data_IF_325159888903
#
_entry.id   IF_325159888903
#
_cell.length_a   1.000
_cell.length_b   1.000
_cell.length_c   1.000
_cell.angle_alpha   90.00
_cell.angle_beta   90.00
_cell.angle_gamma   90.00
#
_symmetry.space_group_name_H-M   'P 1'
#
loop_
_entity.id
_entity.type
_entity.pdbx_description
1 polymer ?
#
# COMPACT_ATOMS: atom_id res chain seq x y z
N UNK A 1 -1.29 -27.71 0.21
CA UNK A 1 -2.01 -26.89 0.22
C UNK A 1 -1.86 -25.80 0.10
N UNK A 2 -1.79 -25.49 -0.40
CA UNK A 2 -1.64 -24.86 -0.76
C UNK A 2 -1.83 -23.22 -0.62
N UNK A 3 -1.81 -23.24 -1.03
CA UNK A 3 -2.60 -22.27 -0.81
C UNK A 3 -2.08 -21.20 -0.79
N UNK A 4 -2.24 -20.68 -0.02
CA UNK A 4 -2.09 -19.86 -0.08
C UNK A 4 -1.99 -18.62 -0.73
N UNK A 5 -0.76 -18.97 -0.84
CA UNK A 5 -0.14 -17.84 -2.08
C UNK A 5 -0.42 -16.96 -2.47
N UNK A 6 -1.94 -17.20 -2.81
CA UNK A 6 -2.04 -16.43 -3.55
C UNK A 6 -2.55 -15.11 -3.35
N UNK A 7 -2.54 -15.30 -2.17
CA UNK A 7 -3.25 -13.76 -1.09
C UNK A 7 -2.21 -12.93 -1.25
N UNK A 8 -1.25 -12.74 -1.69
CA UNK A 8 -0.69 -11.47 -1.64
C UNK A 8 0.10 -11.42 -3.51
N UNK A 9 -1.03 -11.68 -3.76
CA UNK A 9 -1.19 -11.08 -5.66
C UNK A 9 -2.66 -10.63 -6.12
N UNK A 10 -3.39 -10.66 -5.26
CA UNK A 10 -4.60 -9.95 -5.17
C UNK A 10 -3.98 -8.33 -6.07
N UNK A 11 -4.81 -8.42 -7.34
CA UNK A 11 -4.95 -7.06 -7.91
C UNK A 11 -5.64 -5.98 -7.14
N UNK A 12 -5.09 -4.74 -7.25
CA UNK A 12 -5.84 -3.22 -7.17
C UNK A 12 -5.85 -2.41 -8.01
N UNK A 13 -6.56 -1.30 -7.61
CA UNK A 13 -6.33 0.17 -8.40
C UNK A 13 -6.18 0.84 -7.55
N UNK A 14 -5.06 1.53 -8.49
CA UNK A 14 -4.34 3.15 -7.47
C UNK A 14 -4.65 3.99 -8.40
N UNK A 15 -5.18 4.81 -7.93
CA UNK A 15 -5.69 6.15 -8.77
C UNK A 15 -3.66 6.71 -8.67
N UNK A 16 -3.66 7.20 -9.73
CA UNK A 16 -2.82 7.98 -10.67
C UNK A 16 -2.61 9.60 -9.88
N UNK A 17 -3.71 10.11 -10.91
CA UNK A 17 -4.37 11.28 -10.21
C UNK A 17 -5.54 11.45 -9.68
N UNK A 18 -5.94 12.22 -8.96
CA UNK A 18 -6.81 12.16 -8.22
C UNK A 18 -7.55 13.82 -8.82
N UNK A 19 -8.64 14.32 -8.19
CA UNK A 19 -9.51 14.79 -8.32
C UNK A 19 -8.66 16.63 -7.51
N UNK A 20 -7.66 16.39 -6.73
CA UNK A 20 -6.61 17.22 -6.33
C UNK A 20 -5.69 17.17 -7.46
N UNK A 21 -5.37 18.02 -8.00
CA UNK A 21 -4.32 18.55 -9.05
C UNK A 21 -2.85 18.46 -8.82
N UNK A 22 -2.60 18.24 -6.88
CA UNK A 22 -1.37 18.20 -6.69
C UNK A 22 -0.90 16.80 -6.72
N UNK A 23 0.61 16.50 -7.35
CA UNK A 23 1.35 15.77 -6.57
C UNK A 23 1.27 15.18 -5.24
N UNK A 24 0.86 14.14 -4.91
CA UNK A 24 1.20 13.34 -3.42
C UNK A 24 1.97 14.57 -2.57
N UNK A 25 3.29 14.53 -2.82
CA UNK A 25 4.16 15.37 -2.45
C UNK A 25 4.13 16.85 -1.72
N UNK A 26 2.80 17.30 -2.51
CA UNK A 26 2.40 18.68 -2.62
C UNK A 26 1.36 18.87 -1.39
N UNK A 27 0.69 17.51 -1.09
CA UNK A 27 -0.06 17.88 -0.11
C UNK A 27 0.63 18.16 1.11
N UNK A 28 -1.07 18.59 2.08
CA UNK A 28 -0.45 18.79 3.44
C UNK A 28 -0.28 17.75 3.77
N UNK A 29 -0.52 16.60 3.73
CA UNK A 29 -0.33 15.03 4.16
C UNK A 29 -0.36 14.35 3.32
N UNK A 30 0.92 13.74 2.84
CA UNK A 30 1.31 13.21 1.64
C UNK A 30 0.32 11.65 1.81
N UNK A 31 0.71 11.16 2.80
CA UNK A 31 0.58 9.78 3.57
C UNK A 31 -0.78 9.92 3.39
N UNK A 32 -2.08 10.32 3.63
CA UNK A 32 -3.25 10.59 3.63
C UNK A 32 -3.58 10.60 2.01
N UNK A 33 -2.80 11.57 1.30
CA UNK A 33 -3.18 11.63 0.05
C UNK A 33 -3.00 10.38 -0.53
N UNK A 34 -1.60 9.63 -0.72
CA UNK A 34 -1.67 8.63 -0.87
C UNK A 34 -2.56 7.10 -0.62
N UNK A 35 -3.03 7.31 0.70
CA UNK A 35 -3.90 5.99 1.01
C UNK A 35 -5.53 6.66 0.10
N UNK A 36 -5.96 7.60 -0.07
CA UNK A 36 -6.77 8.22 -0.69
C UNK A 36 -7.10 7.95 -2.46
N UNK A 37 -5.80 7.62 -3.38
CA UNK A 37 -5.85 6.84 -4.39
C UNK A 37 -5.90 5.39 -4.36
N UNK A 38 -5.40 4.84 -3.46
CA UNK A 38 -5.75 3.76 -3.03
C UNK A 38 -7.10 2.95 -2.66
N UNK A 39 -7.53 3.88 -1.29
CA UNK A 39 -9.10 3.68 -0.97
C UNK A 39 -10.21 4.69 -1.81
N UNK A 40 -11.22 4.22 -2.05
CA UNK A 40 -12.12 5.17 -2.28
C UNK A 40 -12.91 6.47 -0.95
N UNK A 41 -12.72 6.44 0.04
CA UNK A 41 -13.09 6.74 1.22
C UNK A 41 -12.23 7.20 2.28
N UNK A 42 -12.31 8.46 2.96
CA UNK A 42 -11.30 8.80 3.82
C UNK A 42 -11.35 7.88 5.15
N UNK A 43 -12.77 6.78 5.51
CA UNK A 43 -12.58 6.06 6.40
C UNK A 43 -11.71 5.06 6.41
N UNK A 44 -11.91 4.38 5.06
CA UNK A 44 -10.87 3.32 5.07
C UNK A 44 -9.52 3.98 5.07
N UNK A 45 -9.19 5.21 4.13
CA UNK A 45 -8.21 5.63 3.96
C UNK A 45 -7.23 6.03 5.23
N UNK A 46 -8.15 6.37 6.28
CA UNK A 46 -7.35 6.35 8.00
C UNK A 46 -7.25 5.14 8.27
N UNK A 47 -7.66 4.32 7.70
CA UNK A 47 -8.10 3.14 8.52
C UNK A 47 -6.75 2.27 7.66
N UNK A 48 -6.07 2.30 6.58
CA UNK A 48 -5.39 1.70 5.67
C UNK A 48 -3.92 2.41 6.39
N UNK A 49 -4.22 3.85 6.70
CA UNK A 49 -2.69 4.49 7.26
C UNK A 49 -2.42 3.97 8.78
N UNK A 50 -3.54 3.88 9.70
CA UNK A 50 -2.98 3.24 10.96
C UNK A 50 -2.53 2.17 11.20
N UNK A 51 -3.14 1.36 9.80
CA UNK A 51 -2.50 -0.14 9.91
C UNK A 51 -1.05 -0.12 9.27
N UNK A 52 -0.37 0.98 8.54
CA UNK A 52 0.55 1.09 7.87
C UNK A 52 1.61 1.22 9.18
N UNK A 53 1.37 2.58 10.12
CA UNK A 53 1.74 2.98 10.87
C UNK A 53 1.84 1.88 11.91
N UNK A 54 0.94 1.17 12.35
CA UNK A 54 1.63 -0.06 13.36
C UNK A 54 2.57 -1.03 12.45
N UNK A 55 2.82 -1.72 11.44
CA UNK A 55 3.32 -2.34 10.70
C UNK A 55 4.71 -1.29 10.93
N UNK A 56 4.87 -0.21 10.74
CA UNK A 56 6.28 0.59 10.66
C UNK A 56 6.81 0.20 12.30
N UNK A 57 5.73 0.74 12.89
CA UNK A 57 6.51 0.87 14.33
C UNK A 57 6.86 -0.32 14.62
N UNK A 58 6.35 -1.48 14.71
CA UNK A 58 6.53 -3.06 15.01
C UNK A 58 7.51 -3.44 14.27
N UNK A 59 8.10 -3.38 12.88
CA UNK A 59 9.15 -3.56 12.56
C UNK A 59 10.43 -2.48 12.80
N UNK A 60 10.66 -1.65 13.02
CA UNK A 60 11.20 -0.41 13.76
C UNK A 60 11.92 -0.80 15.00
N UNK A 61 10.46 -1.53 15.92
CA UNK A 61 10.98 -1.91 17.14
C UNK A 61 11.59 -3.31 16.97
N UNK A 62 11.84 -4.09 15.94
CA UNK A 62 12.48 -5.03 16.02
C UNK A 62 11.36 -6.65 16.17
N UNK A 63 10.20 -6.58 16.28
CA UNK A 63 9.22 -7.13 16.41
C UNK A 63 8.06 -6.79 15.47
N UNK A 64 8.85 -7.51 14.32
CA UNK A 64 7.41 -7.51 13.27
C UNK A 64 5.46 -8.12 13.58
N UNK A 65 4.94 -7.44 13.07
CA UNK A 65 3.76 -7.49 13.03
C UNK A 65 2.96 -8.46 12.35
N UNK A 66 2.54 -9.94 13.08
CA UNK A 66 2.37 -11.27 12.50
C UNK A 66 1.34 -11.07 12.33
N UNK A 67 1.24 -11.99 11.39
CA UNK A 67 -0.33 -12.10 10.40
C UNK A 67 -1.64 -12.77 11.49
N UNK A 68 -1.15 -13.56 12.40
CA UNK A 68 -2.08 -14.41 13.40
C UNK A 68 -2.55 -13.05 14.38
N UNK A 69 -1.71 -11.80 14.08
CA UNK A 69 -2.55 -10.76 15.23
C UNK A 69 -3.98 -10.23 14.77
N UNK A 70 -4.32 -10.89 13.69
CA UNK A 70 -5.78 -9.91 12.88
C UNK A 70 -6.64 -9.82 13.82
N UNK A 71 -7.11 -10.88 14.56
CA UNK A 71 -8.01 -10.44 15.57
C UNK A 71 -8.00 -9.22 16.74
N UNK A 72 -6.87 -8.94 17.01
CA UNK A 72 -6.32 -7.51 17.79
C UNK A 72 -6.81 -5.99 16.75
N UNK A 73 -6.31 -6.36 15.18
CA UNK A 73 -6.21 -5.85 14.01
C UNK A 73 -7.53 -5.00 14.21
N UNK A 74 -8.13 -6.02 14.15
CA UNK A 74 -9.61 -5.38 13.68
C UNK A 74 -10.40 -4.93 15.35
N UNK A 75 -10.05 -5.01 16.64
CA UNK A 75 -10.38 -4.74 16.84
C UNK A 75 -10.12 -3.19 17.25
N UNK A 76 -8.64 -2.77 17.51
CA UNK A 76 -8.01 -1.38 16.93
C UNK A 76 -8.21 -0.64 16.24
N UNK A 77 -8.85 -1.27 14.98
CA UNK A 77 -8.85 -0.83 13.22
C UNK A 77 -10.42 -0.43 13.71
N UNK A 78 -11.29 -0.74 14.71
CA UNK A 78 -12.60 -1.34 14.93
C UNK A 78 -13.08 -1.31 13.23
N UNK A 79 -12.62 -2.25 12.58
CA UNK A 79 -13.13 -2.86 11.29
C UNK A 79 -13.84 -4.14 11.46
N UNK A 80 -14.66 -4.44 10.67
CA UNK A 80 -15.21 -6.02 10.34
C UNK A 80 -14.34 -6.96 9.21
N UNK A 81 -13.52 -8.14 10.17
CA UNK A 81 -12.82 -9.44 9.51
C UNK A 81 -12.50 -8.65 8.27
N UNK A 82 -14.03 -9.33 7.47
CA UNK A 82 -13.77 -8.74 5.72
C UNK A 82 -13.41 -7.25 5.64
N UNK A 83 -13.64 -6.39 6.32
CA UNK A 83 -13.10 -5.09 5.70
C UNK A 83 -11.79 -4.99 6.14
N UNK A 84 -11.26 -5.60 6.62
CA UNK A 84 -9.49 -5.98 6.88
C UNK A 84 -8.89 -6.70 6.46
N UNK A 85 -9.62 -7.81 5.83
CA UNK A 85 -9.06 -8.20 4.76
C UNK A 85 -9.13 -7.54 3.34
N UNK A 86 -9.81 -7.04 3.27
CA UNK A 86 -9.85 -6.12 1.53
C UNK A 86 -9.07 -5.35 1.90
N UNK A 87 -8.97 -4.30 2.94
CA UNK A 87 -7.97 -3.49 3.02
C UNK A 87 -6.23 -3.93 3.12
N UNK A 88 -6.57 -4.84 3.70
CA UNK A 88 -5.23 -5.51 3.84
C UNK A 88 -4.63 -5.88 2.27
N UNK A 89 -5.80 -6.66 1.50
CA UNK A 89 -5.01 -6.93 -0.18
C UNK A 89 -4.97 -5.55 -0.47
N UNK A 90 -5.40 -4.87 -0.91
CA UNK A 90 -5.31 -3.54 -1.55
C UNK A 90 -3.55 -2.87 -1.34
N UNK A 91 -3.63 -3.08 -0.15
CA UNK A 91 -2.10 -2.73 0.15
C UNK A 91 -1.54 -3.73 -0.35
N UNK A 92 -1.23 -4.68 -0.07
CA UNK A 92 -0.36 -5.67 -0.98
C UNK A 92 -0.24 -6.15 -2.06
N UNK A 93 -1.82 -5.88 -2.88
CA UNK A 93 -1.80 -5.47 -4.37
C UNK A 93 -0.69 -4.28 -4.78
N UNK A 94 -0.58 -3.07 -4.30
CA UNK A 94 -0.33 -2.05 -4.54
C UNK A 94 1.46 -2.16 -4.30
N UNK A 95 1.64 -2.98 -3.85
CA UNK A 95 3.38 -3.27 -2.99
C UNK A 95 3.86 -2.13 -2.07
N UNK A 96 2.99 -2.17 -1.56
CA UNK A 96 3.30 -1.34 -0.17
C UNK A 96 3.74 -1.90 1.11
N UNK A 97 3.02 -3.26 1.28
CA UNK A 97 3.55 -4.29 2.33
C UNK A 97 3.76 -5.19 1.60
N UNK A 98 4.31 -6.00 2.34
CA UNK A 98 4.86 -7.40 2.24
C UNK A 98 4.30 -8.53 3.74
N UNK A 99 3.77 -9.79 2.71
CA UNK A 99 3.38 -11.09 3.61
C UNK A 99 3.98 -12.44 3.88
N UNK A 100 5.39 -12.06 4.20
CA UNK A 100 6.28 -13.59 4.40
C UNK A 100 6.50 -13.60 5.37
N UNK A 101 6.54 -14.97 5.76
CA UNK A 101 6.87 -15.97 6.41
C UNK A 101 5.99 -15.48 8.03
N UNK A 102 4.17 -15.22 7.70
CA UNK A 102 3.43 -14.59 9.00
C UNK A 102 3.65 -13.66 9.29
N UNK A 103 4.70 -12.65 8.96
CA UNK A 103 5.16 -11.17 9.18
C UNK A 103 4.53 -10.40 7.91
N UNK A 104 4.26 -8.83 8.60
CA UNK A 104 3.96 -7.78 7.57
C UNK A 104 5.04 -6.80 7.67
N UNK A 105 4.99 -6.50 6.33
CA UNK A 105 6.83 -5.42 6.75
C UNK A 105 6.32 -4.51 5.62
N UNK A 106 7.37 -3.44 5.97
CA UNK A 106 6.79 -2.20 4.46
C UNK A 106 7.45 -2.76 3.20
N UNK A 107 7.31 -2.44 2.29
CA UNK A 107 7.55 -2.77 0.87
C UNK A 107 8.22 -2.18 -0.28
N UNK A 108 8.82 -2.30 -0.95
CA UNK A 108 9.58 -1.57 -1.77
C UNK A 108 9.07 -1.66 -3.00
N UNK A 109 8.42 -2.70 -3.58
CA UNK A 109 7.93 -3.40 -4.72
C UNK A 109 7.09 -2.38 -5.33
N UNK A 110 6.02 -1.22 -4.25
CA UNK A 110 4.84 0.01 -4.77
C UNK A 110 6.50 0.89 -5.99
N UNK A 111 7.55 1.46 -5.22
CA UNK A 111 7.99 1.98 -5.88
C UNK A 111 8.68 1.87 -7.16
N UNK A 112 9.05 0.37 -6.93
CA UNK A 112 10.08 -0.58 -7.97
C UNK A 112 9.46 -0.80 -9.47
N UNK A 113 7.60 -0.66 -9.12
CA UNK A 113 7.29 -1.02 -10.27
C UNK A 113 6.63 -0.25 -10.69
N UNK A 114 6.10 1.18 -10.10
CA UNK A 114 5.81 2.53 -10.53
C UNK A 114 7.09 3.03 -11.57
N UNK A 115 8.09 3.30 -10.85
CA UNK A 115 9.67 4.10 -11.57
C UNK A 115 9.42 2.79 -12.71
N UNK A 116 9.71 1.52 -12.93
CA UNK A 116 9.07 0.52 -13.63
C UNK A 116 8.78 0.93 -15.04
N UNK A 117 7.28 1.27 -14.90
CA UNK A 117 6.37 2.22 -15.85
C UNK A 117 6.50 3.33 -16.08
N UNK A 118 6.59 4.11 -15.21
CA UNK A 118 7.31 5.35 -15.28
C UNK A 118 8.50 5.75 -16.68
N UNK A 119 9.36 5.41 -16.32
CA UNK A 119 10.61 4.96 -16.98
C UNK A 119 10.41 4.38 -18.52
N UNK A 120 9.79 3.29 -18.41
CA UNK A 120 9.43 2.63 -20.02
C UNK A 120 8.94 3.59 -20.39
N UNK A 121 7.74 4.26 -20.48
CA UNK A 121 6.83 5.08 -21.10
C UNK A 121 6.99 6.56 -21.19
N UNK A 122 8.44 7.16 -20.23
CA UNK A 122 8.91 8.20 -20.55
C UNK A 122 9.96 7.74 -22.07
N UNK A 123 11.15 7.34 -21.90
CA UNK A 123 11.55 6.87 -22.74
C UNK A 123 11.37 6.44 -23.77
N UNK A 124 10.85 4.64 -23.94
CA UNK A 124 10.70 3.87 -24.93
C UNK A 124 8.96 4.51 -25.96
N UNK A 125 8.21 5.03 -25.28
CA UNK A 125 7.06 5.45 -25.67
C UNK A 125 7.09 7.26 -25.68
N UNK A 126 7.48 8.12 -25.03
CA UNK A 126 7.61 9.42 -25.57
C UNK A 126 8.71 9.96 -26.18
N UNK A 127 10.40 9.09 -26.09
CA UNK A 127 11.28 9.05 -26.82
C UNK A 127 12.18 10.28 -25.53
N UNK A 128 11.75 10.57 -24.66
CA UNK A 128 12.44 11.04 -24.11
C UNK A 128 13.56 11.08 -23.13
N UNK A 129 14.85 12.03 -22.50
CA UNK A 129 15.77 11.10 -22.23
C UNK A 129 15.80 11.23 -20.57
N UNK A 130 15.92 9.90 -20.19
CA UNK A 130 16.11 9.82 -18.62
C UNK A 130 15.70 10.77 -17.53
N UNK A 131 17.27 11.59 -17.59
CA UNK A 131 17.90 12.67 -17.31
C UNK A 131 16.33 13.84 -16.89
N UNK A 132 15.93 13.84 -17.62
CA UNK A 132 14.65 14.75 -17.81
C UNK A 132 13.10 14.42 -17.33
N UNK A 133 13.59 12.99 -16.81
CA UNK A 133 12.23 12.71 -15.74
C UNK A 133 11.91 13.52 -14.19
#
# INVERSE_FOLDING_TARGET
MTAVKSAHRTATTLKIRSKSEYAVTRSRDPYNELMLRLFQDETTANRGRKFLAIIEERQNSGDPLKTNEWIRLIEELKVSRSAFYAMRNKLLGAGLISNKGGEYKLSGMFSRDLVDMARWWWTAVLNNNLENL
#
